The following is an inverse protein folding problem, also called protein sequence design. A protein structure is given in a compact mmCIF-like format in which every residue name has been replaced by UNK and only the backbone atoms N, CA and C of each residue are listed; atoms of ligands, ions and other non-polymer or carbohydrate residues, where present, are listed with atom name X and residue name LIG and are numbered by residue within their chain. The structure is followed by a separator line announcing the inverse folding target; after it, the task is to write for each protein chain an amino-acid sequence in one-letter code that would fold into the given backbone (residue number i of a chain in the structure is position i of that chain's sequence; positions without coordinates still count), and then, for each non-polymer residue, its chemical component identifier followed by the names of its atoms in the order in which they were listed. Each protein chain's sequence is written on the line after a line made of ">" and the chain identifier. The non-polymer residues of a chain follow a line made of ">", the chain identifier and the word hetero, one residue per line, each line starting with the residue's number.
data_IF_001772035845
#
_entry.id   IF_001772035845
#
_cell.length_a   1.000
_cell.length_b   1.000
_cell.length_c   1.000
_cell.angle_alpha   90.00
_cell.angle_beta   90.00
_cell.angle_gamma   90.00
#
_symmetry.space_group_name_H-M   'P 1'
#
loop_
_entity.id
_entity.type
_entity.pdbx_description
1 polymer ?
#
# COMPACT_ATOMS: atom_id res chain seq x y z
N UNK A 1 -0.16 16.93 -1.63
CA UNK A 1 0.91 16.07 -2.36
C UNK A 1 1.78 16.68 -3.70
N UNK A 2 2.68 16.00 -3.33
CA UNK A 2 3.92 16.98 -4.44
C UNK A 2 4.05 16.19 -5.86
N UNK A 3 2.76 15.98 -6.33
CA UNK A 3 2.45 15.53 -7.74
C UNK A 3 2.32 16.85 -8.34
N UNK A 4 2.97 16.59 -9.76
CA UNK A 4 2.99 17.75 -10.70
C UNK A 4 1.69 17.33 -11.89
N UNK A 5 1.73 16.03 -12.02
CA UNK A 5 0.55 15.64 -12.78
C UNK A 5 -0.86 15.07 -12.54
N UNK A 6 -2.37 15.59 -12.89
CA UNK A 6 -3.17 15.73 -12.19
C UNK A 6 -3.48 14.04 -12.03
N UNK A 7 -2.96 13.14 -12.73
CA UNK A 7 -3.83 11.98 -12.66
C UNK A 7 -3.11 11.20 -11.58
N UNK A 8 -1.50 11.76 -11.37
CA UNK A 8 -1.03 11.50 -10.02
C UNK A 8 -1.82 11.78 -8.29
N UNK A 9 -2.34 12.82 -8.66
CA UNK A 9 -2.75 13.25 -7.49
C UNK A 9 -4.34 12.69 -7.38
N UNK A 10 -4.71 12.48 -8.53
CA UNK A 10 -6.10 11.40 -8.29
C UNK A 10 -5.97 10.30 -7.77
N UNK A 11 -4.46 9.35 -8.58
CA UNK A 11 -4.80 8.11 -8.08
C UNK A 11 -4.39 7.97 -6.29
N UNK A 12 -3.21 9.20 -6.09
CA UNK A 12 -2.78 9.35 -4.99
C UNK A 12 -4.62 9.34 -3.81
N UNK A 13 -5.16 9.83 -4.26
CA UNK A 13 -6.50 10.06 -3.39
C UNK A 13 -7.32 9.01 -3.23
N UNK A 14 -7.55 8.24 -4.47
CA UNK A 14 -8.19 7.22 -4.72
C UNK A 14 -7.10 5.89 -4.12
N UNK A 15 -5.94 5.93 -3.85
CA UNK A 15 -5.09 5.36 -2.99
C UNK A 15 -5.47 4.88 -1.73
N UNK A 16 -5.36 6.33 -1.02
CA UNK A 16 -5.66 6.98 0.39
C UNK A 16 -7.35 6.77 0.80
N UNK A 17 -8.21 6.66 -0.28
CA UNK A 17 -9.58 6.78 0.01
C UNK A 17 -10.02 4.93 -0.34
N UNK A 18 -9.22 4.03 -0.65
CA UNK A 18 -9.07 2.42 -0.34
C UNK A 18 -8.62 1.98 0.87
N UNK A 19 -7.15 2.36 0.85
CA UNK A 19 -6.40 2.44 2.37
C UNK A 19 -7.85 2.65 3.87
N UNK A 20 -8.31 3.51 3.80
CA UNK A 20 -9.52 3.80 4.64
C UNK A 20 -10.26 2.83 4.78
N UNK A 21 -11.19 2.73 3.30
CA UNK A 21 -11.92 1.80 3.12
C UNK A 21 -11.84 0.43 4.00
N UNK A 22 -10.51 0.02 3.64
CA UNK A 22 -10.11 -1.38 3.86
C UNK A 22 -9.95 -1.32 5.59
N UNK A 23 -9.07 -0.12 5.84
CA UNK A 23 -8.73 -0.40 7.33
C UNK A 23 -9.49 0.42 8.23
N UNK A 24 -10.71 0.63 7.87
CA UNK A 24 -12.23 0.73 8.45
C UNK A 24 -12.84 -0.13 8.52
N UNK A 25 -12.83 -1.60 7.83
CA UNK A 25 -13.37 -2.68 8.19
C UNK A 25 -13.07 -3.31 9.08
N UNK A 26 -12.91 -4.01 10.32
CA UNK A 26 -12.98 -4.65 11.21
C UNK A 26 -12.18 -6.23 11.26
N UNK A 27 -12.79 -7.09 10.20
CA UNK A 27 -12.41 -7.90 9.69
C UNK A 27 -10.97 -7.75 8.67
N UNK A 28 -11.63 -6.78 7.81
CA UNK A 28 -10.35 -6.73 6.53
C UNK A 28 -8.54 -6.28 7.57
N UNK A 29 -8.71 -5.08 8.65
CA UNK A 29 -7.56 -5.16 9.44
C UNK A 29 -7.28 -5.86 10.32
N UNK A 30 -7.88 -7.01 10.62
CA UNK A 30 -7.75 -8.19 11.28
C UNK A 30 -6.71 -8.73 10.51
N UNK A 31 -7.10 -8.83 9.57
CA UNK A 31 -6.38 -9.80 8.09
C UNK A 31 -5.32 -9.41 7.42
N UNK A 32 -5.19 -8.15 7.57
CA UNK A 32 -4.34 -7.75 6.26
C UNK A 32 -3.51 -6.55 7.37
N UNK A 33 -1.71 -6.56 6.64
CA UNK A 33 -1.43 -5.36 7.09
C UNK A 33 -0.72 -4.65 5.93
N UNK A 34 -0.31 -3.57 5.68
CA UNK A 34 0.41 -2.71 4.75
C UNK A 34 1.86 -2.52 4.28
N UNK A 35 1.90 -2.89 3.49
CA UNK A 35 3.65 -3.26 3.61
C UNK A 35 3.92 -2.08 1.88
N UNK A 36 4.87 -2.24 1.76
CA UNK A 36 5.96 -1.97 0.32
C UNK A 36 5.93 -0.38 -0.15
N UNK A 37 6.21 0.01 -1.23
CA UNK A 37 6.48 0.99 -1.36
C UNK A 37 5.88 2.47 -0.96
N UNK A 38 4.36 1.95 -1.31
CA UNK A 38 3.58 3.12 -0.86
C UNK A 38 3.25 3.22 0.88
N UNK A 39 3.85 1.88 1.39
CA UNK A 39 3.18 2.01 2.79
C UNK A 39 4.74 2.96 3.40
N UNK A 40 5.87 2.71 2.56
CA UNK A 40 6.95 3.15 3.13
C UNK A 40 6.59 4.80 3.07
N UNK A 41 6.12 5.37 1.88
CA UNK A 41 6.06 6.62 1.32
C UNK A 41 5.16 7.38 2.39
N UNK A 42 3.73 6.62 1.89
CA UNK A 42 2.69 7.19 3.08
C UNK A 42 3.08 7.27 4.60
N UNK A 43 3.56 6.31 5.17
CA UNK A 43 3.63 6.64 6.51
C UNK A 43 5.01 7.11 7.09
N UNK A 44 5.93 6.71 7.05
CA UNK A 44 7.36 7.18 6.94
C UNK A 44 8.18 8.12 6.40
N UNK A 45 7.83 8.80 4.76
CA UNK A 45 8.49 9.22 4.18
C UNK A 45 7.84 10.85 4.19
N UNK A 46 8.19 11.72 4.31
CA UNK A 46 6.96 13.04 4.37
C UNK A 46 8.54 14.06 4.79
N UNK A 47 8.02 14.97 3.35
CA UNK A 47 6.85 14.91 1.88
C UNK A 47 7.05 13.46 1.34
N UNK A 48 6.28 12.96 0.52
CA UNK A 48 6.42 11.80 -0.13
C UNK A 48 7.51 12.31 -1.45
N UNK A 49 9.11 11.19 -1.29
CA UNK A 49 9.95 11.80 -2.19
C UNK A 49 9.50 11.45 -3.57
N UNK A 50 8.90 10.54 -3.85
CA UNK A 50 8.20 9.42 -5.13
C UNK A 50 6.70 9.07 -5.14
N UNK A 51 6.37 9.07 -6.11
CA UNK A 51 5.63 8.41 -6.81
C UNK A 51 5.01 7.31 -6.41
N UNK A 52 4.13 6.56 -5.87
CA UNK A 52 3.72 5.23 -5.70
C UNK A 52 2.40 4.61 -6.01
N UNK A 53 2.45 3.77 -6.39
CA UNK A 53 0.36 3.96 -7.55
C UNK A 53 -0.23 1.97 -7.15
N UNK A 54 0.84 1.31 -6.38
CA UNK A 54 0.33 0.20 -5.83
C UNK A 54 0.04 0.56 -4.61
N UNK A 55 -1.13 -0.55 -3.82
CA UNK A 55 -1.53 -1.01 -2.57
C UNK A 55 -0.79 -2.66 -2.38
N UNK A 56 0.38 -2.89 -1.75
CA UNK A 56 0.99 -3.56 -1.57
C UNK A 56 0.29 -4.27 -0.05
N UNK A 57 -0.38 -5.80 0.14
CA UNK A 57 -1.15 -6.03 1.15
C UNK A 57 0.06 -7.03 1.55
N UNK A 58 -0.35 -7.89 2.89
CA UNK A 58 0.07 -8.92 3.63
C UNK A 58 -0.59 -9.73 4.36
N UNK A 59 -1.18 -11.06 3.79
CA UNK A 59 -2.36 -11.88 5.26
C UNK A 59 -1.23 -12.18 6.21
N UNK A 60 -1.68 -11.68 7.49
CA UNK A 60 -1.14 -11.72 8.39
C UNK A 60 -1.04 -13.27 9.03
N UNK A 61 -2.48 -13.60 9.01
CA UNK A 61 -2.12 -15.43 9.62
C UNK A 61 -2.18 -16.17 8.50
N UNK A 62 -1.62 -17.71 8.27
CA UNK A 62 -1.88 -18.21 7.12
C UNK A 62 -3.52 -19.27 6.95
N UNK A 63 -3.99 -18.87 6.42
CA UNK A 63 -5.53 -19.08 6.44
C UNK A 63 -5.96 -19.03 4.89
N UNK A 64 -7.39 -19.39 4.27
CA UNK A 64 -8.02 -19.86 3.08
C UNK A 64 -8.18 -17.67 3.03
N UNK A 65 -7.42 -17.60 1.59
CA UNK A 65 -7.34 -16.06 1.59
C UNK A 65 -8.99 -14.96 0.96
N UNK A 66 -10.21 -16.48 0.44
CA UNK A 66 -11.37 -16.37 -0.01
C UNK A 66 -12.48 -15.61 0.17
N UNK A 67 -12.29 -15.75 1.57
CA UNK A 67 -13.22 -14.78 2.45
C UNK A 67 -12.70 -13.38 2.14
N UNK A 68 -11.34 -13.00 2.53
CA UNK A 68 -10.86 -12.02 2.87
C UNK A 68 -10.27 -10.97 1.62
N UNK A 69 -10.13 -11.60 0.14
CA UNK A 69 -10.95 -11.54 -0.99
C UNK A 69 -12.27 -10.84 -1.49
N UNK A 70 -12.78 -11.66 -0.84
CA UNK A 70 -14.92 -11.42 -1.40
C UNK A 70 -14.90 -9.93 -0.48
N UNK A 71 -14.62 -10.07 1.01
CA UNK A 71 -14.56 -8.71 1.85
C UNK A 71 -14.15 -7.34 1.12
N UNK A 72 -13.19 -7.78 0.68
CA UNK A 72 -11.99 -6.79 0.10
C UNK A 72 -12.74 -6.55 -1.56
N UNK A 73 -13.68 -7.72 -1.86
CA UNK A 73 -13.92 -6.77 -2.96
C UNK A 73 -15.21 -6.01 -2.96
N UNK A 74 -16.37 -6.19 -1.78
CA UNK A 74 -17.25 -5.51 -0.95
C UNK A 74 -17.00 -4.00 -0.48
N UNK A 75 -15.85 -4.21 -0.14
CA UNK A 75 -15.31 -2.72 0.59
C UNK A 75 -14.87 -1.80 -0.32
N UNK A 76 -14.10 -2.70 -1.59
CA UNK A 76 -13.49 -1.44 -2.80
C UNK A 76 -14.76 -1.73 -3.89
N UNK A 77 -16.01 -1.39 -3.35
CA UNK A 77 -16.89 -1.30 -4.49
C UNK A 77 -17.42 -0.79 -5.02
N UNK A 78 -16.90 0.53 -4.46
CA UNK A 78 -16.94 2.25 -5.49
C UNK A 78 -15.66 1.96 -5.73
N UNK A 79 -14.82 1.16 -6.35
CA UNK A 79 -13.66 1.53 -7.40
C UNK A 79 -14.68 0.64 -8.87
N UNK A 80 -14.56 1.35 -9.78
CA UNK A 80 -15.06 0.19 -11.16
C UNK A 80 -13.96 -0.37 -11.51
N UNK A 81 -14.95 -1.71 -12.93
CA UNK A 81 -13.58 -2.51 -13.80
C UNK A 81 -12.78 -3.14 -13.21
N UNK A 82 -13.37 -3.75 -11.68
CA UNK A 82 -12.50 -5.21 -11.45
C UNK A 82 -12.44 -5.92 -11.83
N UNK A 83 -11.07 -6.44 -11.81
CA UNK A 83 -10.20 -7.57 -12.80
C UNK A 83 -9.80 -8.30 -11.30
N UNK A 84 -10.31 -9.73 -11.18
CA UNK A 84 -9.36 -10.96 -10.11
C UNK A 84 -8.66 -11.63 -10.59
N UNK A 85 -7.46 -11.82 -10.12
CA UNK A 85 -6.41 -12.63 -10.04
C UNK A 85 -6.23 -13.32 -8.89
N UNK A 86 -6.10 -14.92 -9.18
CA UNK A 86 -6.00 -15.57 -7.84
C UNK A 86 -4.45 -16.32 -8.30
N UNK A 87 -3.77 -16.11 -7.33
CA UNK A 87 -2.09 -17.36 -7.63
C UNK A 87 -1.98 -17.81 -6.18
N UNK A 88 -1.15 -18.84 -6.17
CA UNK A 88 -0.95 -19.46 -5.13
C UNK A 88 -0.66 -18.52 -3.82
N UNK A 89 0.45 -17.67 -4.10
CA UNK A 89 1.42 -16.97 -3.53
C UNK A 89 0.69 -15.53 -3.23
N UNK A 90 0.14 -14.91 -4.43
CA UNK A 90 -0.15 -13.57 -4.61
C UNK A 90 -1.60 -13.47 -4.98
N UNK A 91 -2.17 -12.67 -4.40
CA UNK A 91 -3.69 -12.83 -5.08
C UNK A 91 -3.85 -10.67 -5.39
N UNK A 92 -4.92 -10.84 -6.72
CA UNK A 92 -4.82 -9.27 -7.09
C UNK A 92 -6.09 -8.69 -7.25
N UNK A 93 -6.02 -7.93 -6.84
CA UNK A 93 -7.60 -6.74 -7.25
C UNK A 93 -6.93 -5.92 -8.37
N UNK A 94 -7.53 -5.95 -9.41
CA UNK A 94 -6.78 -4.57 -10.61
C UNK A 94 -8.40 -3.82 -10.96
N UNK A 95 -8.13 -2.63 -10.68
CA UNK A 95 -9.17 -1.31 -11.06
C UNK A 95 -8.96 -1.16 -12.22
N UNK A 96 -9.72 -0.30 -13.53
CA UNK A 96 -9.43 0.83 -14.27
C UNK A 96 -10.60 1.87 -14.22
N UNK A 97 -10.40 2.95 -14.36
CA UNK A 97 -11.05 4.02 -14.34
C UNK A 97 -10.41 5.39 -15.01
N UNK A 98 -11.34 5.99 -15.91
CA UNK A 98 -10.77 7.57 -16.46
C UNK A 98 -10.73 8.82 -15.09
N UNK A 99 -9.69 9.35 -15.25
CA UNK A 99 -9.46 10.28 -14.70
C UNK A 99 -10.60 11.42 -14.51
N UNK A 100 -10.72 12.69 -13.46
CA UNK A 100 -11.82 13.31 -13.77
C UNK A 100 -11.49 14.52 -14.27
N UNK A 101 -10.46 14.84 -14.16
CA UNK A 101 -9.25 15.97 -14.85
C UNK A 101 -9.12 16.11 -16.34
N UNK A 102 -9.46 16.89 -16.94
CA UNK A 102 -8.67 17.01 -18.49
C UNK A 102 -7.04 17.50 -18.20
N UNK A 103 -6.35 16.76 -19.22
CA UNK A 103 -6.87 15.41 -20.02
C UNK A 103 -7.02 14.28 -19.28
N UNK A 104 -8.25 13.47 -20.05
CA UNK A 104 -8.94 12.05 -19.34
C UNK A 104 -7.96 11.29 -19.90
N UNK A 105 -7.47 10.64 -18.74
CA UNK A 105 -6.21 9.44 -18.77
C UNK A 105 -6.83 8.07 -18.13
N UNK A 106 -6.12 6.70 -18.30
CA UNK A 106 -6.49 5.79 -17.67
C UNK A 106 -5.93 5.77 -16.76
N UNK A 107 -6.24 5.22 -15.61
CA UNK A 107 -6.08 5.41 -13.98
C UNK A 107 -6.23 3.69 -14.17
N UNK A 108 -5.26 3.01 -13.09
CA UNK A 108 -5.26 1.72 -12.85
C UNK A 108 -4.71 1.83 -11.37
N UNK A 109 -5.44 1.04 -10.53
CA UNK A 109 -5.32 0.94 -9.23
C UNK A 109 -5.26 -0.61 -8.84
N UNK A 110 -3.87 -1.44 -8.33
CA UNK A 110 -3.59 -2.71 -8.06
C UNK A 110 -3.82 -2.42 -6.70
N UNK A 111 -4.06 -3.35 -6.24
CA UNK A 111 -4.14 -4.14 -4.80
C UNK A 111 -4.29 -5.27 -4.84
N UNK A 112 -2.84 -5.83 -4.24
CA UNK A 112 -2.10 -7.26 -4.12
C UNK A 112 -1.70 -7.85 -2.68
N UNK A 113 -1.93 -8.79 -2.59
CA UNK A 113 -1.92 -9.67 -1.38
C UNK A 113 -1.29 -10.64 -1.46
N UNK A 114 0.13 -10.50 -0.55
CA UNK A 114 0.95 -11.49 -0.87
C UNK A 114 0.29 -12.58 0.31
N UNK A 115 -0.04 -13.86 0.22
CA UNK A 115 -0.26 -14.83 1.33
C UNK A 115 0.97 -16.05 1.37
N UNK A 116 1.50 -15.82 1.33
CA UNK A 116 3.13 -16.69 1.83
C UNK A 116 3.58 -16.20 2.74
N UNK A 117 3.98 -14.59 2.78
CA UNK A 117 5.27 -14.10 3.74
C UNK A 117 4.33 -13.77 5.07
N UNK A 118 3.78 -14.99 6.04
CA UNK A 118 3.25 -14.03 7.23
C UNK A 118 4.34 -13.79 8.63
N UNK A 119 5.43 -13.86 8.09
CA UNK A 119 6.25 -13.53 9.40
C UNK A 119 6.22 -11.99 9.39
N UNK A 120 6.45 -11.81 10.60
CA UNK A 120 7.14 -10.59 11.00
C UNK A 120 8.24 -10.77 12.39
N UNK A 121 9.38 -9.86 11.94
CA UNK A 121 10.34 -10.19 13.31
C UNK A 121 10.14 -8.66 14.34
N UNK A 122 9.56 -8.17 13.48
CA UNK A 122 9.37 -6.79 14.76
C UNK A 122 7.99 -6.53 14.78
N UNK A 123 7.24 -7.04 14.75
CA UNK A 123 5.71 -7.37 15.24
C UNK A 123 5.28 -5.85 14.26
N UNK A 124 3.70 -6.39 13.97
CA UNK A 124 2.96 -5.39 13.31
C UNK A 124 2.90 -3.97 14.45
N UNK A 125 2.76 -2.90 13.82
CA UNK A 125 2.20 -1.73 14.69
C UNK A 125 1.05 -0.93 13.81
N UNK A 126 -0.02 -0.26 14.49
CA UNK A 126 -1.07 0.66 14.07
C UNK A 126 -0.14 1.67 14.32
N UNK A 127 -0.59 2.74 12.51
CA UNK A 127 -0.68 4.16 12.48
C UNK A 127 -1.33 4.95 12.04
N UNK A 128 -1.83 5.89 12.92
CA UNK A 128 -2.69 6.66 12.46
C UNK A 128 -2.88 7.42 11.44
N UNK A 129 -3.56 7.21 10.00
CA UNK A 129 -4.00 7.56 8.73
C UNK A 129 -5.27 8.60 8.91
N UNK A 130 -5.32 9.90 7.97
CA UNK A 130 -5.89 10.60 7.90
C UNK A 130 -6.11 11.13 6.24
N UNK A 131 -7.08 11.41 5.98
CA UNK A 131 -7.15 12.21 4.46
C UNK A 131 -8.44 13.45 4.50
N UNK A 132 -8.00 14.49 4.19
CA UNK A 132 -8.73 15.52 4.65
C UNK A 132 -8.66 16.50 3.53
N UNK A 133 -9.69 16.46 2.43
CA UNK A 133 -9.68 17.47 0.95
C UNK A 133 -11.19 17.21 0.56
N UNK A 134 -11.44 18.09 -0.19
CA UNK A 134 -12.84 18.43 -1.14
C UNK A 134 -13.34 17.35 -1.85
N UNK A 135 -12.33 16.09 -2.13
CA UNK A 135 -13.00 14.61 -3.00
C UNK A 135 -13.35 13.84 -1.53
N UNK A 136 -12.59 13.45 -0.63
CA UNK A 136 -12.88 12.32 0.24
C UNK A 136 -12.19 13.13 1.37
N UNK A 137 -12.89 12.70 2.71
CA UNK A 137 -12.52 12.80 3.82
C UNK A 137 -12.59 11.95 4.73
N UNK A 138 -11.73 11.19 5.53
CA UNK A 138 -11.82 9.89 6.16
C UNK A 138 -10.37 9.66 7.19
N UNK A 139 -10.56 8.30 8.32
CA UNK A 139 -9.77 8.35 9.38
C UNK A 139 -9.52 6.68 9.75
N UNK A 140 -8.31 6.37 9.39
CA UNK A 140 -8.38 4.92 10.11
C UNK A 140 -6.92 4.59 10.72
N UNK A 141 -7.16 3.68 11.29
CA UNK A 141 -5.49 2.72 11.69
C UNK A 141 -5.33 1.73 10.92
N UNK A 142 -3.71 2.37 9.97
CA UNK A 142 -3.04 1.18 9.02
C UNK A 142 -2.15 0.52 9.67
N UNK A 143 -2.75 -0.95 9.87
CA UNK A 143 -1.73 -1.80 10.13
C UNK A 143 -0.91 -2.07 9.59
N UNK A 144 0.51 -2.29 9.90
CA UNK A 144 1.67 -1.95 9.26
C UNK A 144 3.35 -2.70 9.76
N UNK A 145 3.98 -2.69 8.99
CA UNK A 145 5.83 -3.26 9.37
C UNK A 145 6.15 -1.62 10.11
N UNK A 146 7.36 -2.09 11.20
CA UNK A 146 8.18 -0.92 11.63
C UNK A 146 9.20 -0.66 10.30
N UNK A 147 9.52 0.65 10.84
CA UNK A 147 10.53 1.01 9.63
C UNK A 147 11.55 0.44 9.24
N UNK A 148 12.13 -0.37 10.09
CA UNK A 148 13.44 -1.15 9.66
C UNK A 148 12.99 -2.04 9.53
N UNK A 149 12.19 -2.85 9.31
CA UNK A 149 11.70 -4.48 9.11
C UNK A 149 10.87 -4.17 7.16
N UNK A 150 10.20 -2.94 7.29
CA UNK A 150 9.79 -2.18 5.83
C UNK A 150 11.50 -2.31 5.19
N UNK A 151 12.68 -1.36 5.80
CA UNK A 151 13.49 -1.43 4.97
C UNK A 151 13.88 -2.89 4.70
N UNK A 152 14.27 -3.53 5.42
CA UNK A 152 14.19 -5.16 5.40
C UNK A 152 13.83 -5.96 3.83
N UNK A 153 12.54 -5.65 3.86
CA UNK A 153 11.87 -6.08 2.36
C UNK A 153 12.23 -5.30 1.21
N UNK A 154 12.46 -3.81 1.19
CA UNK A 154 13.51 -3.19 0.52
C UNK A 154 14.76 -3.77 0.19
N UNK A 155 15.72 -4.08 0.93
CA UNK A 155 16.74 -4.75 0.88
C UNK A 155 17.10 -6.32 0.15
N UNK A 156 16.31 -6.69 0.39
CA UNK A 156 15.83 -7.68 0.09
C UNK A 156 15.02 -7.29 -1.72
N UNK A 157 14.58 -7.12 -1.77
CA UNK A 157 13.91 -6.76 -3.48
C UNK A 157 15.28 -6.05 -4.09
N UNK A 158 15.70 -4.77 -3.58
CA UNK A 158 17.11 -4.51 -3.99
C UNK A 158 17.46 -5.65 -4.99
N UNK A 159 18.22 -6.38 -3.66
CA UNK A 159 18.91 -7.93 -3.72
C UNK A 159 18.03 -8.45 -5.66
N UNK A 160 17.33 -9.08 -5.51
CA UNK A 160 16.89 -9.54 -5.99
C UNK A 160 16.36 -9.13 -7.49
N UNK A 161 16.12 -7.88 -7.67
CA UNK A 161 15.59 -7.37 -8.84
C UNK A 161 16.48 -6.15 -9.27
N UNK A 162 16.99 -5.72 -8.42
CA UNK A 162 17.69 -4.75 -8.82
C UNK A 162 17.31 -3.06 -8.98
N UNK A 163 16.33 -2.81 -8.92
CA UNK A 163 15.70 -2.04 -9.23
C UNK A 163 16.15 -0.29 -8.64
N UNK A 164 16.37 0.61 -9.44
CA UNK A 164 16.92 1.51 -9.19
C UNK A 164 15.84 2.66 -7.97
N UNK A 165 14.51 2.24 -8.09
CA UNK A 165 13.79 2.50 -6.95
C UNK A 165 13.98 2.00 -5.48
N UNK A 166 14.07 0.72 -5.56
CA UNK A 166 14.42 0.40 -4.01
C UNK A 166 15.82 0.83 -3.90
N UNK A 167 16.74 0.97 -4.11
CA UNK A 167 18.01 1.68 -3.54
C UNK A 167 17.16 3.42 -3.40
N UNK A 168 16.62 3.89 -4.17
CA UNK A 168 16.55 5.11 -3.66
C UNK A 168 15.32 5.73 -2.44
N UNK A 169 14.95 4.09 -2.62
CA UNK A 169 13.76 4.26 -1.03
C UNK A 169 14.62 4.28 0.21
N UNK A 170 15.68 3.60 -0.13
CA UNK A 170 16.37 2.90 0.53
C UNK A 170 17.27 4.05 1.64
N UNK A 171 17.97 4.87 0.38
CA UNK A 171 18.89 5.75 0.26
C UNK A 171 18.06 7.19 1.18
N UNK A 172 16.53 7.61 0.86
CA UNK A 172 15.81 8.36 1.51
C UNK A 172 15.73 8.31 2.98
N UNK A 173 15.44 6.90 3.08
CA UNK A 173 14.87 6.33 4.97
C UNK A 173 16.30 6.78 5.36
N UNK A 174 17.42 5.87 5.32
CA UNK A 174 18.53 6.14 6.11
C UNK A 174 18.53 7.43 6.03
N UNK A 175 18.56 8.50 5.16
CA UNK A 175 18.97 10.03 5.44
C UNK A 175 17.35 10.97 6.31
N UNK A 176 16.37 10.28 6.13
CA UNK A 176 15.89 10.88 7.14
C UNK A 176 15.18 10.66 8.48
N UNK A 177 15.85 9.26 9.39
CA UNK A 177 15.31 8.01 10.53
C UNK A 177 16.66 8.01 10.47
N UNK A 178 16.91 8.21 11.78
CA UNK A 178 18.05 7.00 12.41
C UNK A 178 17.53 5.38 12.22
N UNK A 179 17.87 4.46 11.93
CA UNK A 179 17.46 3.50 11.45
C UNK A 179 18.70 2.19 12.14
N UNK A 180 18.34 1.30 13.04
CA UNK A 180 19.04 0.37 13.42
C UNK A 180 19.39 -0.71 12.12
N UNK A 181 20.90 -0.45 11.90
CA UNK A 181 21.42 -1.49 10.84
C UNK A 181 21.33 -3.13 10.85
N UNK A 182 21.42 -3.57 12.35
CA UNK A 182 20.78 -5.10 12.86
C UNK A 182 19.34 -5.14 12.89
N UNK A 183 18.87 -4.84 12.40
CA UNK A 183 17.24 -4.69 12.88
C UNK A 183 16.81 -5.06 11.34
N UNK A 184 17.25 -4.47 9.96
CA UNK A 184 17.36 -4.39 8.63
C UNK A 184 18.10 -5.62 8.02
#
# INVERSE_FOLDING_TARGET
>A
VPWNANEQVEQDLIISRALVAIFSDDFLASKLAFRGGTALHKLYLSPQPRYSEDIDLVQIDAEPIKSTMYRLGEVLNFLPDRVTKQKRFNNTMLFRMESEIPPTVQIRLKVEINCFEHFNELGLVKIPFSVDNSWFTGQCELTTYRLNELLGTKLRALYQRKKGRDLFDLYKALTLHEVNPDEI
#
